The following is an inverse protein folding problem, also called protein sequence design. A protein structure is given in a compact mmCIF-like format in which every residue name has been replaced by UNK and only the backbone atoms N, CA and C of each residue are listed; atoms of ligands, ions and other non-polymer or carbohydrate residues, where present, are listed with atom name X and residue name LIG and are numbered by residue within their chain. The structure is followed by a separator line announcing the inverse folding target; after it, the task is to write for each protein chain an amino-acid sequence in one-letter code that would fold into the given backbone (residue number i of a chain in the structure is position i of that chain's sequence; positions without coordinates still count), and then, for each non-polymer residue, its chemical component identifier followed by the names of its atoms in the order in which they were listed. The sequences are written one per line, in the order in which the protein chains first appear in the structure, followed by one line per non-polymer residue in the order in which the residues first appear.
data_IF_015631348068
#
_entry.id   IF_015631348068
#
_cell.length_a   1.000
_cell.length_b   1.000
_cell.length_c   1.000
_cell.angle_alpha   90.00
_cell.angle_beta   90.00
_cell.angle_gamma   90.00
#
_symmetry.space_group_name_H-M   'P 1'
#
loop_
_entity.id
_entity.type
_entity.pdbx_description
1 polymer ?
#
# COMPACT_ATOMS: atom_id res chain seq x y z
N UNK A 1 -14.32 -49.10 59.08
CA UNK A 1 -13.66 -48.27 59.06
C UNK A 1 -13.63 -48.24 57.69
N UNK A 2 -14.31 -47.06 56.90
CA UNK A 2 -14.09 -46.89 55.11
C UNK A 2 -13.69 -45.47 54.96
N UNK A 3 -12.19 -45.91 54.54
CA UNK A 3 -11.45 -44.38 53.67
C UNK A 3 -12.08 -44.43 52.20
N UNK A 4 -12.62 -42.89 52.38
CA UNK A 4 -12.94 -42.30 51.23
C UNK A 4 -12.22 -41.20 50.63
N UNK A 5 -11.35 -41.62 49.70
CA UNK A 5 -10.58 -41.28 48.70
C UNK A 5 -11.10 -40.47 47.70
N UNK A 6 -10.68 -38.97 47.64
CA UNK A 6 -11.64 -38.01 47.45
C UNK A 6 -10.25 -37.46 45.89
N UNK A 7 -10.79 -37.59 44.93
CA UNK A 7 -10.09 -37.93 44.04
C UNK A 7 -10.46 -36.14 43.44
N UNK A 8 -9.23 -35.14 43.12
CA UNK A 8 -8.94 -33.99 42.80
C UNK A 8 -8.95 -34.19 41.29
N UNK A 9 -9.60 -33.63 40.07
CA UNK A 9 -9.80 -33.79 39.15
C UNK A 9 -9.41 -32.11 38.73
N UNK A 10 -8.00 -32.15 38.84
CA UNK A 10 -7.27 -30.68 37.44
C UNK A 10 -7.54 -31.23 36.13
N UNK A 11 -8.70 -29.81 36.23
CA UNK A 11 -9.10 -29.06 34.69
C UNK A 11 -8.04 -28.71 34.14
N UNK A 12 -7.21 -29.24 33.50
CA UNK A 12 -5.93 -28.32 32.48
C UNK A 12 -6.75 -27.39 30.97
N UNK A 13 -6.88 -26.31 31.44
CA UNK A 13 -7.42 -25.03 30.10
C UNK A 13 -6.52 -25.19 29.39
N UNK A 14 -6.48 -25.90 28.17
CA UNK A 14 -5.37 -25.88 27.02
C UNK A 14 -5.91 -23.98 26.55
N UNK A 15 -5.44 -23.13 26.96
CA UNK A 15 -5.17 -21.95 25.94
C UNK A 15 -4.19 -22.47 24.72
N UNK A 16 -5.02 -22.54 24.22
CA UNK A 16 -4.98 -22.35 22.19
C UNK A 16 -5.25 -21.06 21.88
N UNK A 17 -3.82 -20.80 22.24
CA UNK A 17 -2.80 -19.29 21.57
C UNK A 17 -3.55 -19.63 19.36
N UNK A 18 -4.14 -19.26 18.88
CA UNK A 18 -4.67 -18.86 17.86
C UNK A 18 -3.69 -18.31 17.23
N UNK A 19 -2.51 -18.88 16.45
CA UNK A 19 -1.50 -17.91 16.14
C UNK A 19 -1.71 -17.52 14.34
N UNK A 20 -2.57 -16.01 14.73
CA UNK A 20 -3.11 -15.39 13.44
C UNK A 20 -1.79 -15.54 12.50
N UNK A 21 -1.61 -16.56 11.90
CA UNK A 21 -0.82 -16.66 10.48
C UNK A 21 -1.66 -15.70 10.02
N UNK A 22 -0.39 -14.16 9.91
CA UNK A 22 -0.73 -13.30 8.71
C UNK A 22 -0.52 -14.00 7.60
N UNK A 23 -1.46 -13.94 7.05
CA UNK A 23 -1.69 -14.40 5.82
C UNK A 23 -0.84 -13.77 4.81
N UNK A 24 -0.87 -14.18 3.20
CA UNK A 24 -0.18 -13.54 2.62
C UNK A 24 -0.69 -12.41 1.56
N UNK A 25 0.13 -11.36 1.73
CA UNK A 25 -0.63 -10.08 1.68
C UNK A 25 -1.28 -9.89 1.06
N UNK A 26 -2.32 -8.75 0.44
CA UNK A 26 -3.22 -9.37 -0.24
C UNK A 26 -3.13 -9.36 -2.10
N UNK A 27 -1.28 -8.83 -2.24
CA UNK A 27 -0.87 -8.75 -3.65
C UNK A 27 -0.41 -9.93 -4.02
N UNK A 28 -0.69 -10.59 -4.91
CA UNK A 28 0.26 -11.66 -5.58
C UNK A 28 1.65 -11.23 -6.14
N UNK A 29 2.62 -11.88 -6.19
CA UNK A 29 3.48 -12.08 -6.79
C UNK A 29 3.53 -12.18 -8.01
N UNK A 30 4.33 -11.26 -9.19
CA UNK A 30 4.26 -11.89 -10.48
C UNK A 30 4.45 -10.30 -11.22
N UNK A 31 4.64 -10.73 -12.25
CA UNK A 31 4.68 -9.33 -13.59
C UNK A 31 3.10 -8.49 -13.65
N UNK A 32 3.11 -7.39 -13.37
CA UNK A 32 1.77 -6.57 -13.33
C UNK A 32 2.15 -5.17 -14.04
N UNK A 33 1.24 -5.19 -15.05
CA UNK A 33 1.11 -3.30 -15.67
C UNK A 33 0.08 -2.88 -14.67
N UNK A 34 0.43 -1.85 -14.99
CA UNK A 34 0.30 -0.67 -13.97
C UNK A 34 -0.16 0.71 -14.59
N UNK A 35 -1.67 1.43 -14.35
CA UNK A 35 -1.65 1.93 -15.32
C UNK A 35 -2.11 3.32 -14.10
N UNK A 36 -1.41 4.43 -14.36
CA UNK A 36 -1.12 5.28 -13.47
C UNK A 36 -2.03 6.95 -14.09
N UNK A 37 -2.89 7.03 -13.72
CA UNK A 37 -3.80 8.46 -13.90
C UNK A 37 -3.53 9.63 -12.78
N UNK A 38 -3.00 10.66 -12.85
CA UNK A 38 -2.70 12.02 -12.22
C UNK A 38 -3.76 13.13 -12.53
N UNK A 39 -4.30 13.11 -11.32
CA UNK A 39 -5.04 14.55 -11.52
C UNK A 39 -4.87 15.83 -10.49
N UNK A 40 -4.69 17.23 -10.98
CA UNK A 40 -4.43 17.81 -10.56
C UNK A 40 -5.18 19.17 -10.62
N UNK A 41 -6.10 19.29 -9.56
CA UNK A 41 -7.33 20.43 -9.79
C UNK A 41 -7.15 21.50 -9.88
N UNK A 42 -6.30 21.67 -9.19
CA UNK A 42 -5.75 23.33 -8.68
C UNK A 42 -4.75 23.61 -9.12
N UNK A 43 -4.02 23.17 -10.50
CA UNK A 43 -2.75 24.24 -10.63
C UNK A 43 -2.72 25.03 -11.38
N UNK A 44 -1.89 25.76 -11.09
CA UNK A 44 -2.29 27.69 -11.57
C UNK A 44 -1.64 27.55 -12.81
N UNK A 45 -2.53 27.91 -13.80
CA UNK A 45 -1.76 28.15 -14.85
C UNK A 45 -2.02 27.21 -15.97
N UNK A 46 -2.86 26.05 -15.54
CA UNK A 46 -3.07 24.56 -16.76
C UNK A 46 -4.36 25.05 -16.99
N UNK A 47 -4.36 25.10 -18.44
CA UNK A 47 -5.44 25.32 -19.37
C UNK A 47 -6.81 24.64 -18.63
N UNK A 48 -7.72 24.95 -18.94
CA UNK A 48 -9.04 23.75 -18.40
C UNK A 48 -9.29 22.86 -19.10
N UNK A 49 -9.38 21.86 -18.93
CA UNK A 49 -9.24 20.85 -19.84
C UNK A 49 -8.31 19.97 -20.42
N UNK A 50 -6.91 20.45 -19.69
CA UNK A 50 -5.85 19.47 -19.85
C UNK A 50 -5.92 18.14 -19.16
N UNK A 51 -6.00 17.11 -19.74
CA UNK A 51 -5.53 15.89 -19.09
C UNK A 51 -4.02 16.04 -19.29
N UNK A 52 -3.26 14.97 -18.50
CA UNK A 52 -2.03 13.96 -18.10
C UNK A 52 -2.40 12.95 -18.71
N UNK A 53 -1.51 12.30 -19.54
CA UNK A 53 -1.40 11.09 -20.22
C UNK A 53 -1.26 10.02 -19.16
N UNK A 54 -2.06 9.37 -19.35
CA UNK A 54 -1.71 8.18 -18.50
C UNK A 54 -0.53 7.75 -18.27
N UNK A 55 0.63 7.37 -17.22
CA UNK A 55 1.48 6.97 -17.25
C UNK A 55 1.48 4.59 -17.00
N UNK A 56 1.84 4.39 -18.35
CA UNK A 56 1.94 3.09 -17.91
C UNK A 56 3.34 2.45 -17.49
N UNK A 57 3.29 1.61 -17.09
CA UNK A 57 4.31 0.63 -17.00
C UNK A 57 4.47 -0.88 -15.92
N UNK A 58 5.27 -1.27 -16.49
CA UNK A 58 5.45 -2.70 -15.23
C UNK A 58 6.52 -2.80 -14.70
N UNK A 59 6.07 -3.81 -13.77
CA UNK A 59 6.27 -3.81 -12.51
C UNK A 59 6.66 -5.17 -11.88
N UNK A 60 7.75 -6.19 -11.75
CA UNK A 60 7.95 -7.25 -11.19
C UNK A 60 7.70 -7.31 -9.88
N UNK A 61 6.74 -7.63 -8.74
CA UNK A 61 6.36 -7.69 -7.51
C UNK A 61 7.51 -9.25 -6.91
N UNK A 62 8.03 -9.59 -6.23
CA UNK A 62 8.53 -10.47 -5.62
C UNK A 62 7.54 -11.45 -4.50
N UNK A 63 8.11 -12.31 -4.20
CA UNK A 63 7.30 -13.25 -3.34
C UNK A 63 7.61 -11.68 -1.65
N UNK A 64 8.42 -11.58 -1.69
CA UNK A 64 9.00 -10.67 -0.69
C UNK A 64 8.22 -9.45 -0.36
N UNK A 65 8.01 -8.49 -1.60
CA UNK A 65 7.29 -7.88 -1.95
C UNK A 65 5.25 -7.90 -1.55
N UNK A 66 5.33 -8.61 -1.88
CA UNK A 66 3.72 -9.23 -1.92
C UNK A 66 3.35 -9.73 -0.21
N UNK A 67 4.44 -10.41 0.18
CA UNK A 67 4.41 -10.61 1.72
C UNK A 67 4.19 -9.16 2.44
N UNK A 68 4.72 -8.49 2.55
CA UNK A 68 5.00 -7.07 2.77
C UNK A 68 4.58 -5.82 1.93
N UNK A 69 3.69 -5.42 1.68
CA UNK A 69 2.96 -4.63 1.12
C UNK A 69 3.69 -3.21 0.97
N UNK A 70 4.06 -2.73 2.27
CA UNK A 70 4.67 -1.60 2.85
C UNK A 70 6.08 -1.63 2.05
N UNK A 71 6.34 -2.47 1.50
CA UNK A 71 8.26 -2.96 0.38
C UNK A 71 7.49 -2.85 -0.92
N UNK A 72 6.33 -2.91 -1.55
CA UNK A 72 5.76 -2.86 -2.77
C UNK A 72 5.41 -1.51 -3.04
N UNK A 73 5.39 -0.26 -2.50
CA UNK A 73 5.01 0.81 -2.74
C UNK A 73 5.51 1.31 -4.18
N UNK A 74 4.58 2.24 -4.95
CA UNK A 74 5.43 2.21 -6.11
C UNK A 74 6.01 4.12 -5.41
N UNK A 75 7.90 3.71 -5.43
CA UNK A 75 8.32 4.78 -5.30
C UNK A 75 7.94 6.32 -6.46
N UNK A 76 7.97 7.47 -6.04
CA UNK A 76 7.22 8.34 -6.95
C UNK A 76 8.56 8.63 -7.67
N UNK A 77 7.62 8.56 -9.14
CA UNK A 77 9.01 8.78 -10.40
C UNK A 77 9.63 10.16 -9.55
N UNK A 78 11.07 9.93 -9.51
CA UNK A 78 12.08 11.20 -9.12
C UNK A 78 12.32 11.70 -10.57
N UNK A 79 11.08 13.08 -11.04
CA UNK A 79 11.54 13.74 -12.52
C UNK A 79 12.47 15.11 -11.23
N UNK A 80 13.92 15.55 -12.03
CA UNK A 80 14.66 16.48 -11.60
C UNK A 80 15.82 15.96 -10.85
N UNK A 81 16.49 14.37 -10.51
CA UNK A 81 17.77 14.75 -10.28
C UNK A 81 18.28 15.20 -8.97
N UNK A 82 17.47 15.37 -8.27
CA UNK A 82 17.55 15.96 -6.71
C UNK A 82 17.32 14.85 -5.96
N UNK A 83 18.04 14.53 -4.29
CA UNK A 83 17.67 14.14 -3.39
C UNK A 83 16.53 13.54 -3.15
N UNK A 84 16.30 11.65 -2.80
CA UNK A 84 15.41 11.10 -3.24
C UNK A 84 14.03 11.45 -1.46
N UNK A 85 12.99 12.04 -1.56
CA UNK A 85 12.74 12.53 -0.38
C UNK A 85 12.89 11.50 0.59
N UNK A 86 12.80 11.84 1.54
CA UNK A 86 12.55 10.57 2.77
C UNK A 86 11.28 10.67 2.59
N UNK A 87 10.52 9.46 3.15
CA UNK A 87 9.21 9.13 2.72
C UNK A 87 9.12 8.01 3.77
N UNK A 88 8.17 8.55 5.31
CA UNK A 88 7.62 7.55 6.08
C UNK A 88 6.42 7.37 6.12
N UNK A 89 6.09 5.79 6.05
CA UNK A 89 4.81 5.30 5.52
C UNK A 89 4.20 5.28 7.34
N UNK A 90 2.58 5.34 7.85
CA UNK A 90 2.06 5.37 8.41
C UNK A 90 0.90 4.54 8.63
N UNK A 91 0.51 3.75 10.00
CA UNK A 91 -1.19 3.91 9.77
C UNK A 91 -1.52 2.53 8.70
N UNK A 92 -0.67 1.85 8.58
CA UNK A 92 -0.83 1.02 7.67
C UNK A 92 -1.96 -0.49 8.49
N UNK A 93 -3.27 -0.11 7.15
CA UNK A 93 -3.85 -1.57 7.84
C UNK A 93 -4.62 -1.96 6.64
N UNK A 94 -4.46 -3.52 6.47
CA UNK A 94 -5.53 -4.81 6.05
C UNK A 94 -6.26 -4.95 6.61
N UNK A 95 -7.65 -4.61 6.06
CA UNK A 95 -8.67 -5.62 5.77
C UNK A 95 -9.61 -5.94 4.91
N UNK A 96 -9.64 -6.91 5.03
CA UNK A 96 -9.79 -8.49 4.28
C UNK A 96 -9.04 -8.24 2.87
N UNK A 97 -9.40 -7.72 1.55
CA UNK A 97 -8.53 -7.30 0.14
C UNK A 97 -8.46 -5.97 -0.20
N UNK A 98 -9.02 -5.21 1.27
CA UNK A 98 -8.28 -3.48 1.40
C UNK A 98 -7.47 -3.08 1.97
N UNK A 99 -6.22 -2.12 1.39
CA UNK A 99 -5.28 -1.71 2.44
C UNK A 99 -5.32 -0.40 2.34
N UNK A 100 -5.29 0.20 3.86
CA UNK A 100 -5.21 1.49 3.77
C UNK A 100 -3.85 2.22 4.35
N UNK A 101 -3.16 3.10 4.39
CA UNK A 101 -2.24 4.10 4.77
C UNK A 101 -1.72 5.39 4.74
N UNK A 102 -1.09 5.90 5.52
CA UNK A 102 -0.85 7.40 5.51
C UNK A 102 0.78 7.88 5.16
N UNK A 103 1.12 8.37 4.25
CA UNK A 103 2.68 8.78 3.52
C UNK A 103 2.93 10.29 4.66
N UNK A 104 4.26 10.50 5.01
CA UNK A 104 5.08 11.76 5.29
C UNK A 104 6.38 12.03 4.57
N UNK A 105 6.19 12.73 3.72
CA UNK A 105 7.87 13.01 3.16
C UNK A 105 8.70 13.69 3.33
N UNK A 106 9.60 14.38 3.81
CA UNK A 106 10.53 15.40 4.77
C UNK A 106 11.56 15.77 3.57
N UNK A 107 12.25 16.76 3.18
CA UNK A 107 13.20 17.50 2.15
C UNK A 107 12.24 18.23 0.90
N UNK A 108 13.35 18.70 0.22
CA UNK A 108 13.14 19.75 -0.68
C UNK A 108 11.35 19.66 -1.52
N UNK A 109 10.87 18.49 -1.29
CA UNK A 109 9.56 18.39 -1.53
C UNK A 109 9.01 17.45 -0.76
N UNK A 110 8.51 18.40 0.60
CA UNK A 110 7.70 17.74 1.84
C UNK A 110 6.24 17.83 1.00
N UNK A 111 6.16 15.90 0.84
CA UNK A 111 4.72 16.27 1.17
C UNK A 111 3.72 15.31 2.00
N UNK A 112 2.50 15.14 2.39
CA UNK A 112 1.87 14.18 3.06
C UNK A 112 0.80 13.70 2.22
N UNK A 113 0.30 12.32 2.27
CA UNK A 113 -0.64 11.81 1.74
C UNK A 113 -0.98 10.31 2.46
N UNK A 114 -2.36 10.05 1.98
CA UNK A 114 -3.49 8.89 2.53
C UNK A 114 -3.40 7.86 0.75
N UNK A 115 -3.41 6.49 0.81
CA UNK A 115 -3.22 5.92 0.05
C UNK A 115 -4.73 4.75 0.51
N UNK A 116 -5.34 4.64 -0.26
CA UNK A 116 -6.43 3.22 -0.38
C UNK A 116 -6.39 2.53 -1.51
N UNK A 117 -6.20 0.80 -1.29
CA UNK A 117 -5.96 0.26 -2.51
C UNK A 117 -7.13 -1.14 -2.13
N UNK A 118 -7.38 -1.26 -3.30
CA UNK A 118 -8.22 -2.74 -3.35
C UNK A 118 -8.06 -3.73 -4.57
N UNK A 119 -7.84 -4.83 -3.73
CA UNK A 119 -7.00 -6.52 -4.02
C UNK A 119 -8.09 -7.28 -4.88
N UNK A 120 -8.23 -7.59 -6.26
CA UNK A 120 -8.33 -9.31 -6.57
C UNK A 120 -6.97 -10.14 -6.92
N UNK A 121 -7.49 -11.21 -7.00
CA UNK A 121 -6.21 -12.36 -7.51
C UNK A 121 -5.14 -11.89 -8.42
N UNK A 122 -5.91 -10.91 -9.79
CA UNK A 122 -5.31 -11.08 -10.97
C UNK A 122 -4.97 -9.48 -10.69
N UNK A 123 -6.03 -8.66 -9.99
CA UNK A 123 -5.95 -6.75 -10.40
C UNK A 123 -6.02 -5.91 -8.98
N UNK A 124 -5.54 -5.05 -9.47
CA UNK A 124 -5.91 -3.78 -7.72
C UNK A 124 -6.56 -2.76 -8.88
N UNK A 125 -7.08 -1.94 -8.10
CA UNK A 125 -7.72 -0.31 -8.02
C UNK A 125 -7.35 0.24 -6.48
N UNK A 126 -6.85 1.40 -7.27
CA UNK A 126 -6.32 2.44 -5.58
C UNK A 126 -6.53 3.70 -5.97
N UNK A 127 -6.18 4.10 -4.97
CA UNK A 127 -6.28 6.02 -5.57
C UNK A 127 -5.19 6.54 -3.90
N UNK A 128 -4.43 7.63 -3.99
CA UNK A 128 -3.44 7.68 -3.27
C UNK A 128 -4.20 9.66 -3.81
N UNK A 129 -4.17 10.03 -2.48
CA UNK A 129 -4.11 11.95 -2.22
C UNK A 129 -3.09 12.31 -1.84
N UNK A 130 -2.18 13.57 -2.43
CA UNK A 130 -1.32 14.01 -1.67
C UNK A 130 -1.26 15.45 -1.54
N UNK A 131 -0.78 15.70 -0.70
CA UNK A 131 -0.98 16.79 -0.33
C UNK A 131 0.85 17.65 -0.66
N UNK A 132 1.56 18.35 -1.90
CA UNK A 132 2.80 18.83 -1.97
C UNK A 132 2.71 20.41 -1.91
N UNK A 133 3.86 20.32 -1.11
CA UNK A 133 3.80 22.49 -1.12
C UNK A 133 5.10 22.60 -1.88
N UNK A 134 4.50 23.20 -2.81
CA UNK A 134 5.46 24.10 -3.81
C UNK A 134 5.99 25.53 -4.07
N UNK A 135 6.95 26.15 -3.78
CA UNK A 135 6.98 27.73 -3.64
C UNK A 135 6.10 28.15 -2.80
N UNK A 136 6.25 27.54 -1.33
CA UNK A 136 4.80 28.05 -0.45
C UNK A 136 3.38 27.73 -1.09
N UNK A 137 3.06 27.32 -1.89
CA UNK A 137 1.64 26.84 -1.81
C UNK A 137 1.27 25.68 -2.06
N UNK A 138 0.29 24.88 -1.06
CA UNK A 138 -0.29 23.88 -0.71
C UNK A 138 -1.31 23.36 -2.32
N UNK A 139 -0.62 22.49 -3.08
CA UNK A 139 -1.38 21.52 -4.48
C UNK A 139 -1.48 20.29 -4.08
N UNK A 140 -2.69 20.00 -4.03
CA UNK A 140 -3.95 18.91 -3.66
C UNK A 140 -3.16 17.56 -4.95
N UNK A 141 -3.09 16.33 -4.95
CA UNK A 141 -2.74 15.93 -6.15
C UNK A 141 -3.83 14.66 -5.93
N UNK A 142 -4.23 14.27 -6.74
CA UNK A 142 -4.64 12.52 -6.70
C UNK A 142 -4.26 11.95 -7.63
N UNK A 143 -3.69 10.49 -7.45
CA UNK A 143 -3.35 9.77 -8.19
C UNK A 143 -3.98 8.24 -8.44
N UNK A 144 -4.19 7.95 -9.68
CA UNK A 144 -5.47 6.80 -9.66
C UNK A 144 -4.58 5.33 -10.38
N UNK A 145 -4.58 4.49 -9.16
CA UNK A 145 -4.16 3.24 -10.09
C UNK A 145 -4.95 1.94 -10.38
N UNK A 146 -4.29 1.40 -11.87
CA UNK A 146 -5.32 -0.06 -11.99
C UNK A 146 -3.96 -0.23 -12.14
N UNK A 147 -4.42 -2.01 -11.58
CA UNK A 147 -3.24 -2.81 -11.75
C UNK A 147 -3.56 -4.31 -12.37
N UNK A 148 -3.05 -5.10 -13.56
CA UNK A 148 -3.98 -6.27 -14.03
C UNK A 148 -2.12 -7.44 -13.91
N UNK A 149 -2.24 -8.44 -13.47
CA UNK A 149 -1.27 -9.59 -13.16
C UNK A 149 -0.95 -10.36 -14.61
N UNK A 150 -0.10 -10.28 -15.24
CA UNK A 150 0.55 -10.91 -16.49
C UNK A 150 1.25 -12.51 -16.71
N UNK A 151 1.55 -12.43 -14.96
CA UNK A 151 1.98 -13.43 -14.87
C UNK A 151 3.07 -13.92 -14.28
N UNK A 152 4.16 -14.66 -13.84
CA UNK A 152 5.46 -14.81 -13.17
C UNK A 152 6.63 -13.87 -13.82
N UNK A 153 7.19 -12.97 -12.76
CA UNK A 153 8.45 -11.98 -13.11
C UNK A 153 9.09 -13.09 -14.55
N UNK A 154 9.38 -12.21 -15.15
CA UNK A 154 10.59 -12.76 -16.00
C UNK A 154 12.04 -12.51 -15.47
N UNK A 155 13.05 -13.33 -15.81
CA UNK A 155 14.16 -13.42 -15.33
C UNK A 155 15.26 -12.31 -16.37
#
# INVERSE_FOLDING_TARGET
MKLVQAGTLAAIVACSAAAFAQGPGPRRDGNWDVTIEMQMPNMPNMPQGMTIPPIKTTQCITKEQAADPSKAMPTPPQRGGGPAPDCKVSDYKTVGNKVTWSMSCTGAAAASGTGEFVYTDDAYTGQMVMNVERGGQPMAMTMKYTGKRLGDCTK
#
